data_IF_048444367592
#
_entry.id   IF_048444367592
#
_cell.length_a   1.000
_cell.length_b   1.000
_cell.length_c   1.000
_cell.angle_alpha   90.00
_cell.angle_beta   90.00
_cell.angle_gamma   90.00
#
_symmetry.space_group_name_H-M   'P 1'
#
loop_
_entity.id
_entity.type
_entity.pdbx_description
1 polymer ?
#
# COMPACT_ATOMS: atom_id res chain seq x y z
N UNK A 1 2.13 25.05 4.04
CA UNK A 1 2.39 26.18 3.75
C UNK A 1 3.49 26.43 2.31
N UNK A 2 3.18 25.64 1.53
CA UNK A 2 3.68 25.99 0.20
C UNK A 2 4.23 27.27 -0.57
N UNK A 3 5.32 27.95 0.10
CA UNK A 3 5.88 29.09 -0.32
C UNK A 3 6.70 29.05 -1.54
N UNK A 4 7.26 27.66 -1.36
CA UNK A 4 8.05 27.20 -2.75
C UNK A 4 7.12 27.37 -4.10
N UNK A 5 6.18 26.61 -4.13
CA UNK A 5 5.22 26.98 -5.25
C UNK A 5 4.83 28.38 -5.83
N UNK A 6 4.90 28.94 -4.31
CA UNK A 6 4.58 30.85 -4.86
C UNK A 6 5.74 30.93 -5.72
N UNK A 7 7.11 31.26 -5.12
CA UNK A 7 8.49 31.38 -5.57
C UNK A 7 8.43 30.91 -7.41
N UNK A 8 8.30 29.55 -7.19
CA UNK A 8 8.60 28.77 -8.76
C UNK A 8 7.67 29.74 -9.57
N UNK A 9 6.14 29.85 -9.47
CA UNK A 9 5.44 30.44 -9.96
C UNK A 9 5.62 31.79 -11.02
N UNK A 10 6.20 32.35 -9.42
CA UNK A 10 6.64 33.74 -10.01
C UNK A 10 7.22 34.20 -10.93
N UNK A 11 8.50 32.69 -11.01
CA UNK A 11 9.84 32.94 -12.10
C UNK A 11 9.12 32.07 -13.21
N UNK A 12 8.49 31.24 -13.07
CA UNK A 12 7.88 30.97 -14.23
C UNK A 12 7.69 31.92 -14.95
N UNK A 13 6.35 32.87 -14.62
CA UNK A 13 5.80 34.15 -15.33
C UNK A 13 6.52 35.09 -15.36
N UNK A 14 8.17 35.14 -15.07
CA UNK A 14 9.09 35.89 -15.53
C UNK A 14 9.17 37.21 -14.46
N UNK A 15 8.41 37.23 -13.51
CA UNK A 15 7.99 38.09 -12.11
C UNK A 15 9.25 38.53 -11.44
N UNK A 16 9.84 40.03 -11.53
CA UNK A 16 10.78 40.40 -10.27
C UNK A 16 9.64 40.57 -8.90
N UNK A 17 9.99 40.22 -7.89
CA UNK A 17 9.44 40.93 -6.55
C UNK A 17 8.72 42.26 -6.70
N UNK A 18 9.36 43.24 -7.39
CA UNK A 18 8.71 44.70 -7.56
C UNK A 18 7.94 44.53 -8.82
N UNK A 19 7.57 43.92 -9.46
CA UNK A 19 6.76 43.83 -10.55
C UNK A 19 5.66 43.36 -9.90
N UNK A 20 5.84 42.06 -9.56
CA UNK A 20 4.35 41.10 -8.29
C UNK A 20 3.98 41.76 -7.52
N UNK A 21 4.56 42.77 -6.81
CA UNK A 21 4.47 43.99 -5.51
C UNK A 21 3.46 44.87 -6.24
N UNK A 22 3.70 45.16 -7.52
CA UNK A 22 3.23 46.46 -8.04
C UNK A 22 1.77 46.66 -8.13
N UNK A 23 0.94 47.63 -7.04
CA UNK A 23 -0.52 47.68 -7.13
C UNK A 23 -0.93 47.03 -5.93
N UNK A 24 -0.32 46.00 -4.94
CA UNK A 24 -0.44 45.31 -4.28
C UNK A 24 0.26 45.26 -3.07
N UNK A 25 1.54 45.51 -2.71
CA UNK A 25 1.91 45.56 -1.53
C UNK A 25 3.58 46.40 -2.19
N UNK A 26 4.51 46.27 -1.02
CA UNK A 26 6.25 47.05 -1.36
C UNK A 26 6.73 45.44 -1.59
N UNK A 27 7.90 45.70 -2.44
CA UNK A 27 8.97 44.60 -2.62
C UNK A 27 9.33 44.17 -1.58
N UNK A 28 9.63 44.70 -0.57
CA UNK A 28 10.38 44.52 1.24
C UNK A 28 8.97 43.45 1.24
N UNK A 29 7.82 43.62 1.51
CA UNK A 29 7.12 42.51 1.88
C UNK A 29 6.43 41.07 0.99
N UNK A 30 6.99 41.19 -0.18
CA UNK A 30 7.07 39.97 -1.43
C UNK A 30 8.31 39.17 -0.37
N UNK A 31 9.58 39.30 -0.22
CA UNK A 31 11.07 39.66 -0.26
C UNK A 31 10.93 38.34 1.18
N UNK A 32 10.20 39.20 2.31
CA UNK A 32 9.66 38.76 3.57
C UNK A 32 9.12 38.06 3.69
N UNK A 33 7.91 37.07 2.88
CA UNK A 33 7.23 36.29 2.74
C UNK A 33 7.88 35.17 1.66
N UNK A 34 8.87 35.63 0.75
CA UNK A 34 9.55 34.47 0.51
C UNK A 34 10.60 34.12 0.98
N UNK A 35 11.41 34.70 1.74
CA UNK A 35 12.71 34.38 2.31
C UNK A 35 12.56 34.53 4.11
N UNK A 36 11.47 34.67 4.73
CA UNK A 36 11.45 34.24 5.87
C UNK A 36 10.19 33.69 6.21
N UNK A 37 9.39 33.90 5.40
CA UNK A 37 7.45 32.84 5.86
C UNK A 37 6.84 33.99 6.51
N UNK A 38 7.42 35.01 6.45
CA UNK A 38 6.49 36.35 7.34
C UNK A 38 4.92 36.31 6.37
N UNK A 39 3.87 35.67 7.95
CA UNK A 39 2.46 35.72 7.48
C UNK A 39 2.44 37.58 6.69
N UNK A 40 1.96 37.27 5.52
CA UNK A 40 0.83 38.54 5.31
C UNK A 40 -0.64 38.94 5.09
N UNK A 41 -1.65 39.19 5.06
CA UNK A 41 -2.74 39.64 5.18
C UNK A 41 -3.21 38.89 4.11
N UNK A 42 -4.36 37.84 4.65
CA UNK A 42 -4.87 37.49 3.52
C UNK A 42 -5.89 38.02 2.34
N UNK A 43 -5.56 39.24 2.81
CA UNK A 43 -6.12 40.32 1.52
C UNK A 43 -4.94 40.44 0.64
N UNK A 44 -4.08 40.82 0.98
CA UNK A 44 -2.82 40.57 0.25
C UNK A 44 -2.29 39.74 -0.55
N UNK A 45 -1.92 38.05 0.09
CA UNK A 45 -2.03 37.16 -0.92
C UNK A 45 -2.99 36.75 -1.30
N UNK A 46 -4.30 36.87 -1.35
CA UNK A 46 -5.03 36.19 -2.38
C UNK A 46 -4.85 36.82 -3.44
N UNK A 47 -4.88 38.70 -3.34
CA UNK A 47 -4.00 39.20 -4.71
C UNK A 47 -3.22 38.89 -5.45
N UNK A 48 -1.85 38.73 -4.52
CA UNK A 48 -0.65 37.96 -5.08
C UNK A 48 -1.11 36.73 -5.96
N UNK A 49 -1.46 36.02 -5.32
CA UNK A 49 -2.02 34.28 -5.81
C UNK A 49 -3.01 34.48 -7.34
N UNK A 50 -4.02 35.53 -7.16
CA UNK A 50 -4.61 35.83 -8.11
C UNK A 50 -3.90 36.05 -9.48
N UNK A 51 -2.91 36.65 -9.33
CA UNK A 51 -1.95 37.82 -10.11
C UNK A 51 -0.85 36.75 -10.60
N UNK A 52 -0.58 35.53 -10.11
CA UNK A 52 0.28 34.99 -10.29
C UNK A 52 -0.66 33.63 -11.36
N UNK A 53 -2.14 33.36 -10.85
CA UNK A 53 -2.54 32.74 -11.50
C UNK A 53 -2.79 31.14 -10.77
N UNK A 54 -2.66 31.31 -9.03
CA UNK A 54 -3.20 30.33 -8.38
C UNK A 54 -3.97 30.32 -7.49
N UNK A 55 -4.57 29.51 -7.06
CA UNK A 55 -5.60 30.03 -5.93
C UNK A 55 -4.96 29.67 -4.22
N UNK A 56 -5.72 30.21 -3.35
CA UNK A 56 -5.24 29.99 -2.22
C UNK A 56 -4.88 28.38 -1.78
N UNK A 57 -5.40 27.39 -1.93
CA UNK A 57 -5.40 26.17 -1.91
C UNK A 57 -3.96 25.65 -2.89
N UNK A 58 -3.32 26.25 -3.60
CA UNK A 58 -1.89 26.12 -4.17
C UNK A 58 -1.24 26.41 -3.02
N UNK A 59 -1.11 27.02 -1.83
CA UNK A 59 -0.35 27.98 -1.11
C UNK A 59 -0.15 27.65 0.68
N UNK A 60 -1.62 26.97 0.52
CA UNK A 60 -2.60 26.61 1.81
C UNK A 60 -3.24 25.32 1.65
N UNK A 61 -3.37 24.48 1.38
CA UNK A 61 -3.23 22.80 0.72
C UNK A 61 -4.56 22.99 2.26
N UNK A 62 -5.61 22.60 1.60
CA UNK A 62 -6.63 22.19 2.36
C UNK A 62 -6.13 20.86 3.41
N UNK A 63 -6.64 20.37 4.83
CA UNK A 63 -5.99 19.24 5.23
C UNK A 63 -6.80 18.22 4.35
N UNK A 64 -7.83 17.86 3.45
CA UNK A 64 -8.83 17.26 3.05
C UNK A 64 -7.80 17.11 1.47
N UNK A 65 -7.42 17.95 1.17
CA UNK A 65 -6.81 18.28 -0.56
C UNK A 65 -5.25 17.35 -0.74
N UNK A 66 -4.47 17.99 0.90
CA UNK A 66 -3.50 17.01 1.05
C UNK A 66 -3.91 15.40 1.18
N UNK A 67 -4.78 15.13 2.56
CA UNK A 67 -4.94 13.68 2.53
C UNK A 67 -6.01 12.87 1.22
N UNK A 68 -6.21 13.43 0.44
CA UNK A 68 -6.74 12.87 -1.18
C UNK A 68 -5.60 12.70 -2.24
N UNK A 69 -4.49 13.56 -2.27
CA UNK A 69 -3.01 13.41 -2.33
C UNK A 69 -2.38 11.92 -2.20
N UNK A 70 -2.52 12.37 -0.60
CA UNK A 70 -1.89 10.99 -0.13
C UNK A 70 -2.34 9.99 -0.21
N UNK A 71 -3.77 9.92 0.04
CA UNK A 71 -4.59 8.30 -0.34
C UNK A 71 -4.65 7.63 -1.82
N UNK A 72 -4.22 8.54 -2.56
CA UNK A 72 -3.61 8.50 -4.06
C UNK A 72 -2.26 7.83 -4.28
N UNK A 73 -1.46 8.32 -3.92
CA UNK A 73 -0.06 7.52 -3.70
C UNK A 73 -0.11 6.45 -2.54
N UNK A 74 -0.75 6.52 -1.32
CA UNK A 74 -0.88 5.30 -0.98
C UNK A 74 -1.71 3.68 -1.86
N UNK A 75 -2.71 4.09 -2.75
CA UNK A 75 -2.96 3.34 -3.33
C UNK A 75 -2.35 3.01 -4.16
N UNK A 76 -1.43 3.36 -4.94
CA UNK A 76 -0.15 2.88 -5.75
C UNK A 76 0.58 2.37 -4.98
N UNK A 77 1.03 2.23 -3.95
CA UNK A 77 1.99 1.88 -3.01
C UNK A 77 1.43 0.48 -2.55
N UNK A 78 0.30 0.36 -2.50
CA UNK A 78 -0.38 -1.19 -2.19
C UNK A 78 -0.50 -1.40 -3.60
N UNK A 79 -0.59 -1.31 -4.81
CA UNK A 79 -0.48 -2.06 -6.19
C UNK A 79 0.35 -2.52 -6.34
N UNK A 80 1.61 -1.56 -6.17
CA UNK A 80 3.30 -2.06 -6.27
C UNK A 80 3.34 -3.22 -5.27
N UNK A 81 2.36 -3.03 -4.23
CA UNK A 81 3.21 -4.16 -3.19
C UNK A 81 2.27 -5.75 -3.53
N UNK A 82 0.90 -5.75 -4.60
CA UNK A 82 0.41 -6.83 -4.66
C UNK A 82 1.48 -7.28 -6.39
N UNK A 83 1.56 -6.58 -7.01
CA UNK A 83 2.61 -7.01 -8.04
C UNK A 83 3.93 -7.11 -7.49
N UNK A 84 4.03 -7.23 -6.28
CA UNK A 84 5.25 -7.61 -6.27
C UNK A 84 6.62 -6.67 -6.37
N UNK A 85 6.19 -5.51 -6.85
CA UNK A 85 7.13 -3.79 -7.10
C UNK A 85 7.63 -3.47 -5.74
N UNK A 86 8.30 -4.16 -4.83
CA UNK A 86 8.62 -4.01 -3.48
C UNK A 86 9.21 -2.44 -3.34
N UNK A 87 10.18 -2.32 -3.98
CA UNK A 87 10.93 -1.22 -4.26
C UNK A 87 10.31 0.47 -4.68
N UNK A 88 9.78 0.18 -5.91
CA UNK A 88 8.62 1.02 -6.56
C UNK A 88 7.47 1.68 -4.89
N UNK A 89 6.88 0.09 -4.36
CA UNK A 89 6.12 0.87 -3.33
C UNK A 89 6.70 1.76 -2.45
N UNK A 90 7.77 0.89 -1.53
CA UNK A 90 8.74 1.44 -0.57
C UNK A 90 9.34 3.29 -1.52
N UNK A 91 9.49 3.17 -2.50
CA UNK A 91 10.00 4.55 -3.30
C UNK A 91 8.83 5.84 -2.92
N UNK A 92 7.93 4.92 -3.47
CA UNK A 92 6.25 6.07 -3.16
C UNK A 92 6.29 6.45 -1.50
N UNK A 93 6.18 5.44 -0.78
CA UNK A 93 6.66 5.72 0.61
C UNK A 93 7.13 6.78 1.72
N UNK A 94 8.46 6.57 0.59
CA UNK A 94 9.55 7.50 0.84
C UNK A 94 9.49 9.10 0.75
N UNK A 95 8.60 9.31 -0.05
CA UNK A 95 8.36 10.56 -1.11
C UNK A 95 6.61 11.34 -0.29
N UNK A 96 6.44 10.65 0.95
CA UNK A 96 5.41 11.01 1.65
C UNK A 96 5.59 12.00 3.06
N UNK A 97 5.14 13.10 2.83
CA UNK A 97 5.45 13.93 4.81
C UNK A 97 4.13 13.40 5.30
N UNK A 98 4.42 12.10 6.07
CA UNK A 98 3.63 11.06 6.37
C UNK A 98 3.35 11.71 8.10
N UNK A 99 4.27 12.15 8.89
CA UNK A 99 4.75 13.22 9.76
C UNK A 99 3.66 14.57 9.95
N UNK A 100 3.02 14.99 9.11
CA UNK A 100 2.52 16.25 9.19
C UNK A 100 0.92 15.19 8.60
N UNK A 101 0.37 14.28 8.33
CA UNK A 101 -0.69 13.41 8.53
C UNK A 101 -1.50 13.16 9.60
N UNK A 102 -2.78 14.20 9.90
CA UNK A 102 -3.51 13.91 11.07
C UNK A 102 -4.08 12.51 11.27
N UNK A 103 -4.32 12.52 9.93
CA UNK A 103 -5.81 11.38 9.78
C UNK A 103 -4.92 9.62 10.10
N UNK A 104 -5.50 9.38 11.10
CA UNK A 104 -5.18 7.73 11.61
C UNK A 104 -5.39 6.61 10.70
N UNK A 105 -6.55 6.78 9.80
CA UNK A 105 -6.77 5.70 8.89
C UNK A 105 -5.63 5.73 7.68
N UNK A 106 -4.77 7.22 7.03
CA UNK A 106 -4.06 6.97 6.29
C UNK A 106 -2.58 6.87 7.23
N UNK A 107 -2.30 7.00 8.25
CA UNK A 107 -0.87 6.48 8.87
C UNK A 107 -1.32 5.15 8.80
N UNK A 108 -1.87 4.14 9.49
CA UNK A 108 -1.88 2.70 9.75
C UNK A 108 -1.87 2.22 8.07
N UNK A 109 -3.02 2.99 7.14
CA UNK A 109 -2.57 2.56 5.74
C UNK A 109 -0.94 2.27 5.41
N UNK A 110 -0.28 3.87 5.37
CA UNK A 110 1.00 3.90 5.04
C UNK A 110 1.81 2.56 6.04
N UNK A 111 1.87 2.43 7.02
CA UNK A 111 2.42 1.82 8.27
C UNK A 111 1.75 0.03 7.75
N UNK A 112 0.92 -0.45 6.99
CA UNK A 112 0.52 -1.63 6.91
C UNK A 112 1.15 -1.67 5.80
N UNK A 113 1.72 -0.80 4.22
CA UNK A 113 2.18 -0.99 2.91
C UNK A 113 3.79 -0.93 3.39
N UNK A 114 4.05 -0.21 3.88
CA UNK A 114 5.65 -0.03 4.63
C UNK A 114 5.51 -1.60 5.00
N UNK A 115 5.40 -1.94 6.33
CA UNK A 115 5.77 -3.12 7.35
C UNK A 115 5.86 -4.35 6.18
N UNK A 116 5.07 -4.51 5.01
CA UNK A 116 4.71 -5.71 4.36
C UNK A 116 6.01 -5.52 3.04
N UNK A 117 6.11 -4.55 2.68
CA UNK A 117 7.19 -4.07 1.43
C UNK A 117 8.42 -4.90 1.85
N UNK A 118 8.27 -4.25 3.49
CA UNK A 118 10.00 -4.12 4.02
C UNK A 118 10.27 -5.45 4.70
N UNK A 119 9.07 -6.50 4.66
CA UNK A 119 8.44 -8.40 5.18
C UNK A 119 8.81 -8.97 3.80
N UNK A 120 8.37 -8.73 3.29
CA UNK A 120 8.41 -9.94 1.87
C UNK A 120 9.52 -9.26 0.74
N UNK A 121 10.22 -7.94 0.71
CA UNK A 121 11.80 -8.23 0.27
C UNK A 121 12.55 -8.27 1.40
N UNK A 122 12.79 -9.08 2.34
CA UNK A 122 13.84 -9.41 3.60
C UNK A 122 14.59 -8.31 3.66
N UNK A 123 14.05 -7.11 3.54
CA UNK A 123 15.47 -5.86 4.15
C UNK A 123 15.76 -5.59 5.10
N UNK A 124 14.82 -5.78 6.19
CA UNK A 124 14.35 -5.07 7.59
C UNK A 124 13.45 -5.71 8.24
N UNK A 125 13.69 -6.64 8.71
CA UNK A 125 12.49 -7.85 9.93
C UNK A 125 11.96 -6.67 10.98
N UNK A 126 13.11 -5.95 11.65
CA UNK A 126 12.40 -5.45 12.49
C UNK A 126 11.60 -4.30 12.44
N UNK A 127 12.11 -3.59 11.88
CA UNK A 127 11.51 -2.49 10.98
C UNK A 127 10.31 -2.58 10.66
N UNK A 128 10.03 -3.64 9.75
CA UNK A 128 8.51 -4.19 9.61
C UNK A 128 7.97 -4.57 10.73
N UNK A 129 8.60 -5.02 11.60
CA UNK A 129 7.66 -6.01 13.05
C UNK A 129 7.72 -4.19 13.64
N UNK A 130 8.10 -3.54 13.55
CA UNK A 130 7.98 -1.90 14.61
C UNK A 130 6.89 -1.14 13.70
N UNK A 131 6.58 -1.48 12.35
CA UNK A 131 5.40 -0.79 11.45
C UNK A 131 4.09 -1.63 11.89
N UNK A 132 4.15 -2.92 12.30
CA UNK A 132 2.71 -3.33 12.71
C UNK A 132 2.72 -3.36 14.57
N UNK A 133 3.90 -3.17 15.17
CA UNK A 133 3.96 -2.63 16.56
C UNK A 133 3.14 -1.52 16.87
N UNK A 134 3.59 -0.01 15.79
CA UNK A 134 2.68 0.74 16.06
C UNK A 134 0.98 1.19 15.63
N UNK A 135 0.56 -0.23 14.70
CA UNK A 135 -0.39 -0.38 13.99
C UNK A 135 -1.50 -1.01 15.76
N UNK A 136 -0.87 -2.16 16.14
CA UNK A 136 -1.52 -2.74 16.85
C UNK A 136 -1.53 -2.12 18.64
N UNK A 137 -0.81 -1.49 19.07
CA UNK A 137 -0.15 -1.00 20.15
C UNK A 137 -0.03 0.33 19.96
N UNK A 138 -0.44 1.35 19.04
CA UNK A 138 -0.53 2.59 19.20
C UNK A 138 -1.94 3.46 18.61
N UNK A 139 -2.20 3.33 17.07
CA UNK A 139 -3.21 4.01 16.17
C UNK A 139 -4.52 2.87 16.08
N UNK A 140 -4.64 1.12 16.69
CA UNK A 140 -5.54 0.89 16.73
C UNK A 140 -5.33 -0.41 18.13
N UNK A 141 -5.15 0.49 18.76
CA UNK A 141 -5.17 -0.25 20.58
C UNK A 141 -6.35 -0.93 20.89
N UNK A 142 -7.19 -1.08 20.61
CA UNK A 142 -8.91 -2.07 20.43
C UNK A 142 -9.12 -2.99 19.66
N UNK A 143 -7.74 -3.00 18.78
CA UNK A 143 -8.35 -3.70 17.59
C UNK A 143 -9.07 -4.10 17.16
N UNK A 144 -9.84 -2.98 16.75
CA UNK A 144 -11.50 -2.87 15.46
C UNK A 144 -11.08 -2.83 14.17
N UNK A 145 -10.07 -2.03 13.42
CA UNK A 145 -10.14 -1.79 12.48
C UNK A 145 -9.69 -3.20 11.66
N UNK A 146 -9.44 -3.06 10.57
CA UNK A 146 -9.29 -3.86 9.19
C UNK A 146 -7.19 -4.29 9.26
N UNK A 147 -6.66 -3.34 10.03
CA UNK A 147 -5.15 -3.04 10.27
C UNK A 147 -4.96 -3.96 11.22
N UNK A 148 -5.99 -4.07 12.06
CA UNK A 148 -5.49 -5.07 13.38
C UNK A 148 -5.23 -6.64 12.84
N UNK A 149 -6.09 -7.21 11.88
CA UNK A 149 -5.76 -8.46 11.34
C UNK A 149 -4.38 -8.62 10.12
N UNK A 150 -4.35 -7.70 9.40
CA UNK A 150 -3.45 -7.48 8.92
C UNK A 150 -1.85 -7.00 9.35
N UNK A 151 -2.18 -5.97 10.19
CA UNK A 151 -0.42 -6.13 10.94
C UNK A 151 -0.60 -7.67 11.94
N UNK A 152 -1.16 -8.76 12.42
CA UNK A 152 -0.97 -9.93 12.61
C UNK A 152 -0.70 -10.86 11.27
N UNK A 153 -1.13 -10.71 9.96
CA UNK A 153 -0.67 -11.35 9.23
C UNK A 153 1.27 -11.12 8.67
N UNK A 154 1.18 -9.09 9.05
CA UNK A 154 2.29 -9.33 8.55
C UNK A 154 3.60 -9.15 9.85
N UNK A 155 3.06 -9.64 11.05
CA UNK A 155 4.18 -10.02 12.00
C UNK A 155 4.21 -11.71 11.78
N UNK A 156 3.58 -11.92 11.48
CA UNK A 156 3.53 -13.94 11.17
C UNK A 156 4.31 -13.64 9.41
N UNK A 157 4.62 -12.72 8.41
CA UNK A 157 5.21 -13.12 7.46
C UNK A 157 6.67 -12.76 7.97
N UNK A 158 6.70 -11.53 9.13
CA UNK A 158 8.34 -11.05 9.05
C UNK A 158 8.46 -12.61 10.38
N UNK A 159 7.83 -12.90 11.09
CA UNK A 159 8.54 -14.03 11.83
C UNK A 159 8.99 -15.66 11.06
N UNK A 160 8.36 -15.28 9.85
CA UNK A 160 8.67 -16.48 9.18
C UNK A 160 9.54 -16.49 8.11
N UNK A 161 10.00 -15.04 7.66
CA UNK A 161 11.36 -14.72 7.54
C UNK A 161 12.33 -14.78 8.12
N UNK A 162 12.08 -14.08 9.59
CA UNK A 162 13.56 -14.60 10.30
C UNK A 162 13.83 -15.91 10.53
N UNK A 163 12.78 -17.09 10.33
CA UNK A 163 13.03 -18.63 10.42
C UNK A 163 12.49 -19.19 11.71
N UNK A 164 11.36 -18.01 12.67
CA UNK A 164 10.50 -18.58 13.58
C UNK A 164 9.06 -18.56 13.39
N UNK A 165 9.08 -20.05 12.81
CA UNK A 165 7.69 -20.80 12.55
C UNK A 165 6.68 -20.54 13.53
N UNK A 166 6.95 -21.00 15.23
CA UNK A 166 5.94 -21.01 16.02
C UNK A 166 5.64 -19.55 16.39
N UNK A 167 6.56 -18.31 16.28
CA UNK A 167 5.75 -17.30 16.50
C UNK A 167 5.13 -16.27 15.13
N UNK A 168 5.42 -16.90 14.14
CA UNK A 168 4.63 -16.90 12.99
C UNK A 168 3.06 -17.43 13.31
N UNK A 169 3.10 -18.80 13.33
CA UNK A 169 2.00 -19.79 13.46
C UNK A 169 1.00 -19.06 14.61
N UNK A 170 1.62 -18.43 15.86
CA UNK A 170 1.32 -17.32 16.80
C UNK A 170 0.29 -16.43 16.03
N UNK A 171 1.10 -16.04 15.05
CA UNK A 171 0.29 -15.04 15.05
C UNK A 171 -0.59 -14.64 13.22
N UNK A 172 -0.47 -15.42 12.53
CA UNK A 172 -1.15 -16.03 11.43
C UNK A 172 -2.61 -17.15 11.85
N UNK A 173 -2.55 -17.69 13.00
CA UNK A 173 -4.00 -18.17 13.97
C UNK A 173 -4.57 -16.79 14.09
N UNK A 174 -4.48 -16.08 14.49
CA UNK A 174 -4.93 -14.54 15.15
C UNK A 174 -5.80 -14.39 14.08
N UNK A 175 -5.64 -14.30 12.39
CA UNK A 175 -6.88 -14.12 11.68
C UNK A 175 -7.71 -14.43 11.14
N UNK A 176 -8.38 -15.71 11.32
CA UNK A 176 -9.54 -16.29 11.06
C UNK A 176 -10.68 -15.80 11.96
N UNK A 177 -10.67 -15.50 13.16
CA UNK A 177 -11.50 -15.14 13.75
C UNK A 177 -11.84 -13.88 13.68
N UNK A 178 -11.06 -13.08 13.28
CA UNK A 178 -10.96 -11.13 13.09
C UNK A 178 -11.57 -11.30 11.92
N UNK A 179 -11.46 -12.15 10.57
CA UNK A 179 -11.49 -11.72 9.11
C UNK A 179 -13.50 -11.75 9.53
N UNK A 180 -13.84 -12.55 10.38
CA UNK A 180 -15.78 -12.70 10.40
C UNK A 180 -16.21 -11.90 11.41
N UNK A 181 -15.36 -11.24 11.78
CA UNK A 181 -16.18 -9.87 13.13
C UNK A 181 -15.60 -8.81 11.54
N UNK A 182 -15.53 -8.45 11.08
CA UNK A 182 -14.73 -6.87 10.09
C UNK A 182 -15.42 -7.08 8.77
N UNK A 183 -16.03 -7.98 7.99
CA UNK A 183 -16.98 -8.31 7.11
C UNK A 183 -17.21 -6.84 6.59
N UNK A 184 -16.71 -5.74 6.37
CA UNK A 184 -17.43 -4.71 5.59
C UNK A 184 -16.93 -4.71 4.07
N UNK A 185 -18.17 -4.00 3.60
CA UNK A 185 -18.72 -3.90 1.60
C UNK A 185 -18.64 -3.34 1.33
N UNK A 186 -17.14 -2.76 1.14
CA UNK A 186 -16.27 -1.71 0.36
C UNK A 186 -15.46 -2.42 -0.48
N UNK A 187 -14.94 -1.82 -1.50
CA UNK A 187 -14.10 -2.76 -2.20
C UNK A 187 -12.79 -2.28 -2.08
N UNK A 188 -12.31 -1.18 -1.47
CA UNK A 188 -11.05 -1.18 -0.58
C UNK A 188 -10.58 -1.84 0.04
N UNK A 189 -11.66 -2.48 1.15
CA UNK A 189 -11.73 -3.26 2.25
C UNK A 189 -11.24 -4.85 1.71
N UNK A 190 -12.09 -4.88 0.53
CA UNK A 190 -11.71 -6.15 -0.36
C UNK A 190 -10.41 -6.76 -0.48
N UNK A 191 -9.76 -5.75 -1.14
CA UNK A 191 -7.91 -6.35 -1.12
C UNK A 191 -7.19 -6.58 -0.23
N UNK A 192 -7.66 -5.81 1.43
CA UNK A 192 -7.38 -6.08 2.38
C UNK A 192 -7.95 -8.05 2.90
N UNK A 193 -8.66 -8.13 2.51
CA UNK A 193 -9.45 -9.19 2.96
C UNK A 193 -8.63 -10.61 2.12
N UNK A 194 -8.16 -10.20 0.78
CA UNK A 194 -7.06 -11.06 0.08
C UNK A 194 -5.89 -11.19 0.19
N UNK A 195 -5.39 -10.26 0.83
CA UNK A 195 -3.77 -9.76 1.14
C UNK A 195 -3.85 -11.04 2.45
N UNK A 196 -5.02 -10.60 3.31
CA UNK A 196 -5.12 -11.61 4.57
C UNK A 196 -5.08 -13.38 3.78
N UNK A 197 -6.01 -13.23 3.15
CA UNK A 197 -5.87 -15.03 2.78
C UNK A 197 -5.17 -15.64 2.22
N UNK A 198 -4.75 -14.43 0.90
CA UNK A 198 -3.26 -15.28 0.73
C UNK A 198 -2.23 -15.65 1.17
N UNK A 199 -1.84 -14.31 2.26
CA UNK A 199 -0.68 -14.85 2.82
C UNK A 199 -0.47 -15.50 3.96
N UNK A 200 -2.12 -15.84 4.60
CA UNK A 200 -2.15 -17.17 5.51
C UNK A 200 -2.36 -18.24 4.70
N UNK A 201 -2.93 -18.45 3.16
CA UNK A 201 -2.59 -19.37 3.06
C UNK A 201 -1.56 -20.15 2.36
N UNK A 202 -0.45 -19.58 2.38
CA UNK A 202 0.95 -19.37 1.81
C UNK A 202 1.91 -19.87 3.22
N UNK A 203 1.81 -19.38 4.16
CA UNK A 203 2.05 -20.01 5.15
C UNK A 203 1.88 -21.26 5.79
N UNK A 204 0.60 -21.58 5.46
CA UNK A 204 -0.29 -23.09 5.62
C UNK A 204 0.20 -23.92 5.03
N UNK A 205 0.68 -23.72 3.43
CA UNK A 205 1.56 -24.73 2.86
C UNK A 205 2.86 -24.62 2.37
N UNK A 206 3.18 -23.48 3.43
CA UNK A 206 4.73 -23.85 3.96
C UNK A 206 4.92 -24.83 5.02
N UNK A 207 3.76 -24.80 5.95
CA UNK A 207 3.98 -25.98 7.30
C UNK A 207 3.28 -27.02 6.72
N UNK A 208 2.66 -27.80 5.81
CA UNK A 208 2.58 -28.53 4.84
C UNK A 208 1.28 -29.04 5.12
N UNK A 209 0.07 -27.86 5.73
CA UNK A 209 -0.92 -27.97 5.99
C UNK A 209 -1.80 -27.37 4.77
N UNK A 210 -1.81 -28.61 3.91
CA UNK A 210 -2.67 -28.37 2.31
C UNK A 210 -3.81 -28.26 2.71
N UNK A 211 -4.70 -28.61 3.16
CA UNK A 211 -6.20 -28.67 3.50
C UNK A 211 -6.41 -27.17 3.85
N UNK A 212 -5.34 -26.62 4.87
CA UNK A 212 -6.29 -25.22 5.09
C UNK A 212 -5.78 -24.27 4.25
N UNK A 213 -4.79 -24.04 3.58
CA UNK A 213 -4.06 -23.72 2.50
C UNK A 213 -5.54 -23.75 1.41
N UNK A 214 -5.45 -24.60 1.28
CA UNK A 214 -6.25 -24.70 -0.05
C UNK A 214 -7.80 -24.00 0.23
N UNK A 215 -8.43 -24.40 1.66
CA UNK A 215 -9.34 -23.39 1.74
C UNK A 215 -9.58 -21.97 1.91
N UNK A 216 -8.44 -21.72 2.51
CA UNK A 216 -8.26 -20.10 2.15
C UNK A 216 -8.04 -19.67 1.08
N UNK A 217 -7.14 -20.02 -0.11
CA UNK A 217 -6.85 -19.99 -1.47
C UNK A 217 -8.35 -19.60 -1.99
N UNK A 218 -8.74 -20.79 -1.77
CA UNK A 218 -10.02 -20.96 -2.58
C UNK A 218 -11.11 -20.27 -2.12
N UNK A 219 -11.45 -19.84 -0.69
CA UNK A 219 -12.03 -17.98 -0.37
C UNK A 219 -11.69 -16.89 -0.65
N UNK A 220 -10.30 -16.99 -0.59
CA UNK A 220 -9.79 -16.00 -1.80
C UNK A 220 -10.13 -15.70 -3.07
N UNK A 221 -10.32 -16.79 -3.62
CA UNK A 221 -10.99 -17.23 -5.02
C UNK A 221 -12.60 -16.47 -5.61
N UNK A 222 -12.61 -17.21 -4.61
CA UNK A 222 -14.36 -16.80 -4.55
C UNK A 222 -15.14 -15.63 -4.32
N UNK A 223 -14.22 -14.93 -3.31
CA UNK A 223 -14.57 -13.97 -2.80
C UNK A 223 -14.06 -12.69 -3.79
N UNK A 224 -12.90 -12.99 -4.73
CA UNK A 224 -12.60 -12.11 -6.14
C UNK A 224 -13.41 -12.45 -7.10
N UNK A 225 -13.93 -13.29 -7.30
CA UNK A 225 -15.37 -13.61 -8.18
C UNK A 225 -16.38 -13.04 -8.05
N UNK A 226 -16.65 -12.96 -6.55
CA UNK A 226 -17.72 -12.09 -6.27
C UNK A 226 -18.16 -10.74 -6.23
N UNK A 227 -16.53 -10.18 -6.30
CA UNK A 227 -16.34 -8.47 -6.43
C UNK A 227 -15.28 -8.69 -7.37
N UNK A 228 -15.49 -9.29 -8.64
CA UNK A 228 -14.93 -9.02 -9.97
C UNK A 228 -13.67 -8.49 -9.95
N UNK A 229 -12.56 -8.67 -8.69
CA UNK A 229 -11.41 -8.13 -8.56
C UNK A 229 -10.21 -9.23 -9.38
N UNK A 230 -9.29 -9.15 -9.52
CA UNK A 230 -8.56 -10.79 -10.64
C UNK A 230 -6.79 -10.40 -9.64
N UNK A 231 -6.46 -8.86 -9.04
CA UNK A 231 -5.14 -9.28 -8.96
C UNK A 231 -4.29 -10.17 -8.12
N UNK A 232 -5.21 -10.46 -7.01
CA UNK A 232 -4.33 -12.11 -6.12
C UNK A 232 -5.14 -12.77 -6.73
N UNK A 233 -5.74 -13.59 -8.23
CA UNK A 233 -6.39 -14.64 -8.15
C UNK A 233 -4.84 -15.64 -8.95
N UNK A 234 -4.29 -14.75 -9.94
CA UNK A 234 -3.15 -15.46 -10.65
C UNK A 234 -2.17 -16.30 -9.56
N UNK A 235 -2.08 -15.05 -8.23
CA UNK A 235 -1.02 -15.86 -7.47
C UNK A 235 -1.21 -16.77 -6.74
N UNK A 236 -2.91 -16.81 -5.98
CA UNK A 236 -4.19 -17.98 -5.56
C UNK A 236 -3.89 -19.30 -6.55
N UNK A 237 -4.19 -19.00 -7.49
CA UNK A 237 -3.93 -20.16 -8.49
C UNK A 237 -2.66 -21.07 -8.48
N UNK A 238 -1.61 -20.16 -8.84
CA UNK A 238 -0.42 -20.62 -8.74
C UNK A 238 0.08 -21.29 -7.58
N UNK A 239 -0.15 -20.58 -6.49
CA UNK A 239 0.13 -21.71 -5.39
C UNK A 239 -0.82 -23.00 -4.93
N UNK A 240 -1.92 -23.17 -5.55
CA UNK A 240 -2.99 -24.15 -5.76
C UNK A 240 -2.46 -25.30 -6.93
N UNK A 241 -1.66 -24.54 -7.56
CA UNK A 241 -1.22 -25.64 -8.42
C UNK A 241 0.07 -26.44 -7.48
N UNK A 242 0.70 -25.75 -6.94
CA UNK A 242 1.86 -26.09 -5.87
C UNK A 242 1.57 -26.72 -5.19
N UNK A 243 0.62 -26.72 -4.35
CA UNK A 243 -0.27 -27.55 -3.37
C UNK A 243 -0.68 -29.29 -4.14
N UNK A 244 -1.52 -28.81 -5.29
CA UNK A 244 -1.91 -30.09 -6.09
C UNK A 244 -0.69 -31.08 -6.42
N UNK A 245 0.57 -30.68 -6.75
CA UNK A 245 1.40 -31.15 -7.24
C UNK A 245 2.25 -31.60 -6.21
N UNK A 246 2.39 -30.81 -4.98
CA UNK A 246 2.81 -31.03 -3.75
C UNK A 246 2.50 -33.17 -3.03
N UNK A 247 0.97 -32.74 -3.04
CA UNK A 247 0.46 -33.92 -2.92
C UNK A 247 0.08 -34.82 -3.69
N UNK A 248 -0.24 -34.88 -5.09
CA UNK A 248 -0.88 -35.25 -6.41
C UNK A 248 -0.01 -35.65 -7.64
N UNK A 249 1.15 -34.93 -7.71
CA UNK A 249 2.19 -34.36 -8.54
C UNK A 249 1.30 -33.97 -9.94
N UNK A 250 1.94 -34.30 -10.96
CA UNK A 250 0.99 -33.47 -12.66
C UNK A 250 -0.06 -34.41 -13.02
N UNK A 251 -1.40 -33.86 -12.23
CA UNK A 251 -2.69 -34.06 -12.22
C UNK A 251 -3.00 -33.36 -13.67
N UNK A 252 -4.27 -33.35 -14.74
CA UNK A 252 -5.18 -32.34 -14.73
C UNK A 252 -5.49 -30.84 -14.36
N UNK A 253 -5.95 -31.44 -12.89
CA UNK A 253 -5.98 -30.45 -12.20
C UNK A 253 -5.11 -29.12 -12.19
N UNK A 254 -3.71 -29.49 -11.75
CA UNK A 254 -2.25 -28.79 -11.55
C UNK A 254 -2.49 -28.24 -13.54
N UNK A 255 -2.31 -28.96 -14.23
CA UNK A 255 -2.37 -27.86 -15.17
C UNK A 255 -3.27 -27.24 -15.73
N UNK A 256 -4.71 -27.13 -14.91
CA UNK A 256 -5.54 -26.61 -15.13
C UNK A 256 -5.40 -25.34 -14.31
N UNK A 257 -5.08 -25.07 -12.91
CA UNK A 257 -4.38 -24.21 -12.46
C UNK A 257 -2.85 -23.58 -12.66
N UNK A 258 -2.27 -23.86 -13.35
CA UNK A 258 -1.10 -23.39 -14.25
C UNK A 258 -1.89 -22.70 -15.24
N UNK A 259 -2.67 -22.87 -16.28
CA UNK A 259 -2.90 -22.56 -17.30
C UNK A 259 -3.97 -21.08 -16.64
N UNK A 260 -4.68 -21.26 -15.60
CA UNK A 260 -5.61 -20.18 -15.11
C UNK A 260 -4.85 -19.01 -14.75
N UNK A 261 -3.53 -19.60 -13.80
CA UNK A 261 -2.89 -18.99 -13.21
C UNK A 261 -2.00 -17.93 -14.19
N UNK A 262 -1.53 -18.21 -15.05
CA UNK A 262 -1.05 -17.42 -16.53
C UNK A 262 -2.19 -16.88 -16.97
N UNK A 263 -3.59 -17.26 -17.11
CA UNK A 263 -3.86 -16.27 -17.77
C UNK A 263 -4.43 -14.96 -16.78
N UNK A 264 -4.67 -15.13 -15.81
CA UNK A 264 -5.18 -14.00 -14.87
C UNK A 264 -3.29 -13.27 -15.11
N UNK A 265 -2.24 -13.91 -14.94
CA UNK A 265 -1.29 -13.58 -14.71
C UNK A 265 -0.88 -11.99 -15.87
N UNK A 266 -1.15 -12.81 -17.40
CA UNK A 266 -1.12 -12.00 -18.64
C UNK A 266 -2.67 -11.02 -18.27
N UNK A 267 -3.53 -10.77 -17.90
CA UNK A 267 -4.66 -9.95 -18.04
C UNK A 267 -4.09 -8.98 -16.78
N UNK A 268 -3.81 -8.99 -15.87
CA UNK A 268 -3.05 -8.28 -14.99
C UNK A 268 -1.62 -7.61 -14.91
N UNK A 269 -0.94 -8.17 -16.42
CA UNK A 269 0.20 -7.88 -16.68
C UNK A 269 1.27 -7.96 -15.75
N UNK A 270 0.94 -8.68 -14.84
CA UNK A 270 2.05 -9.18 -13.76
C UNK A 270 3.38 -9.99 -14.22
N UNK A 271 4.08 -9.11 -15.14
CA UNK A 271 5.23 -10.07 -15.59
C UNK A 271 6.01 -10.74 -14.82
N UNK A 272 6.05 -10.38 -13.41
CA UNK A 272 7.50 -11.14 -12.81
C UNK A 272 6.95 -12.40 -12.29
N UNK A 273 5.39 -13.09 -11.74
CA UNK A 273 4.51 -13.66 -11.70
C UNK A 273 5.05 -14.78 -13.37
N UNK A 274 4.51 -13.93 -14.43
CA UNK A 274 4.67 -14.95 -16.02
C UNK A 274 5.84 -15.93 -15.37
N UNK A 275 6.77 -15.17 -15.01
CA UNK A 275 8.55 -15.24 -15.27
C UNK A 275 8.55 -16.47 -14.14
N UNK A 276 7.85 -16.37 -13.07
CA UNK A 276 7.97 -17.71 -11.76
C UNK A 276 7.58 -19.02 -12.62
N UNK A 277 6.42 -18.33 -13.10
CA UNK A 277 5.10 -19.93 -13.52
C UNK A 277 6.06 -20.47 -14.47
N UNK A 278 6.82 -19.50 -15.56
CA UNK A 278 7.53 -20.35 -16.67
C UNK A 278 8.66 -21.01 -16.08
N UNK A 279 9.12 -20.57 -15.22
CA UNK A 279 10.34 -20.98 -15.00
C UNK A 279 10.15 -22.65 -13.95
N UNK A 280 9.01 -22.31 -13.07
CA UNK A 280 8.27 -23.34 -12.64
C UNK A 280 8.05 -24.56 -13.36
N UNK A 281 7.14 -24.39 -14.51
CA UNK A 281 6.81 -25.53 -15.59
C UNK A 281 7.78 -26.25 -16.36
N UNK A 282 9.08 -25.00 -16.84
CA UNK A 282 10.55 -25.92 -16.81
C UNK A 282 10.86 -26.72 -16.38
N UNK A 283 10.84 -26.02 -14.70
CA UNK A 283 11.58 -27.42 -13.55
C UNK A 283 10.79 -28.78 -13.45
N UNK A 284 9.62 -28.79 -13.55
CA UNK A 284 8.88 -30.10 -13.02
C UNK A 284 8.03 -30.67 -14.50
N UNK A 285 8.52 -30.12 -15.56
CA UNK A 285 8.33 -31.16 -17.00
C UNK A 285 9.36 -31.59 -17.48
#
# INVERSE_FOLDING_TARGET
MNIQRFIDRRKELGYSQSELAKGICTQATISKFENNGKMISTKILTQLCQRLGLSLNDIFPSEADSDSAVRAELRRAEFDLITTEYDDALGILRSLEIDQIGDKQIQMEYLFIRGYALALSKRDVDEAIFCFDQILNGYDEAHTTVYSPLAYVGMGISYQQAGNFDKAEFYFSKMPERLKTNANKDVDSVWKSLTMLFYTGNFYAARNEIEISNMLLQSLINLSSDRHVTFYVAQAQYQLADNEYSVNGKTQRFSELISDAFAFARFNRNRNLIKQIDLYAKKRV
#
